data_IF_661669425826
#
_entry.id   IF_661669425826
#
_cell.length_a   1.000
_cell.length_b   1.000
_cell.length_c   1.000
_cell.angle_alpha   90.00
_cell.angle_beta   90.00
_cell.angle_gamma   90.00
#
_symmetry.space_group_name_H-M   'P 1'
#
loop_
_entity.id
_entity.type
_entity.pdbx_description
1 polymer ?
#
# COMPACT_ATOMS: atom_id res chain seq x y z
N UNK A 1 -23.35 23.70 -5.30
CA UNK A 1 -23.62 23.98 -3.99
C UNK A 1 -23.73 25.56 -4.01
N UNK A 2 -22.83 26.04 -4.07
CA UNK A 2 -22.52 27.57 -4.63
C UNK A 2 -23.84 27.76 -5.54
N UNK A 3 -23.76 27.53 -6.27
CA UNK A 3 -24.97 27.76 -7.87
C UNK A 3 -26.52 27.81 -7.13
N UNK A 4 -26.66 26.43 -6.28
CA UNK A 4 -27.98 26.31 -6.00
C UNK A 4 -27.91 26.89 -4.96
N UNK A 5 -28.15 27.25 -4.02
CA UNK A 5 -27.97 28.37 -2.96
C UNK A 5 -28.40 29.75 -3.47
N UNK A 6 -27.95 30.25 -4.51
CA UNK A 6 -28.03 31.66 -5.61
C UNK A 6 -29.33 31.31 -5.97
N UNK A 7 -30.19 30.14 -6.84
CA UNK A 7 -30.98 29.62 -7.48
C UNK A 7 -32.33 29.38 -6.60
N UNK A 8 -32.22 30.08 -5.05
CA UNK A 8 -33.61 29.70 -4.22
C UNK A 8 -34.30 28.45 -4.17
N UNK A 9 -33.47 27.19 -4.78
CA UNK A 9 -34.04 25.72 -5.07
C UNK A 9 -33.80 25.42 -3.90
N UNK A 10 -34.90 24.37 -3.05
CA UNK A 10 -34.79 23.55 -1.62
C UNK A 10 -33.76 23.04 -1.54
N UNK A 11 -33.02 22.92 -0.45
CA UNK A 11 -31.57 22.54 -1.03
C UNK A 11 -31.91 20.60 0.08
N UNK A 12 -31.85 19.62 -0.45
CA UNK A 12 -31.91 18.36 0.02
C UNK A 12 -30.35 17.69 0.43
N UNK A 13 -29.92 17.74 1.63
CA UNK A 13 -28.47 17.86 1.86
C UNK A 13 -27.91 15.93 1.12
N UNK A 14 -29.21 15.00 1.21
CA UNK A 14 -28.57 13.71 0.87
C UNK A 14 -28.40 13.70 -0.69
N UNK A 15 -28.59 15.20 -1.42
CA UNK A 15 -28.77 15.04 -3.10
C UNK A 15 -27.10 15.56 -3.09
N UNK A 16 -26.20 16.06 -2.32
CA UNK A 16 -25.26 16.85 -2.26
C UNK A 16 -23.81 15.59 -1.90
N UNK A 17 -24.38 14.40 -0.90
CA UNK A 17 -23.54 13.42 -0.80
C UNK A 17 -23.62 12.48 -1.61
N UNK A 18 -22.47 12.54 -2.25
CA UNK A 18 -21.69 11.37 -3.84
C UNK A 18 -21.08 9.86 -2.67
N UNK A 19 -21.91 9.35 -2.35
CA UNK A 19 -21.89 7.84 -1.82
C UNK A 19 -20.75 7.24 -2.97
N UNK A 20 -21.22 7.27 -4.07
CA UNK A 20 -20.02 6.19 -4.71
C UNK A 20 -18.48 6.61 -5.28
N UNK A 21 -17.93 8.16 -4.51
CA UNK A 21 -17.36 8.82 -4.40
C UNK A 21 -16.26 8.10 -3.63
N UNK A 22 -16.10 7.37 -2.20
CA UNK A 22 -15.64 6.86 -1.35
C UNK A 22 -15.88 5.57 -1.80
N UNK A 23 -16.98 5.04 -1.88
CA UNK A 23 -17.03 3.49 -2.23
C UNK A 23 -16.48 3.06 -3.79
N UNK A 24 -16.58 3.68 -4.54
CA UNK A 24 -15.96 3.42 -5.86
C UNK A 24 -14.15 3.66 -6.14
N UNK A 25 -14.11 5.00 -4.63
CA UNK A 25 -12.29 5.19 -4.86
C UNK A 25 -11.58 4.15 -4.52
N UNK A 26 -12.25 3.34 -3.28
CA UNK A 26 -11.69 2.48 -2.64
C UNK A 26 -11.81 1.18 -3.26
N UNK A 27 -12.78 0.80 -3.43
CA UNK A 27 -12.95 -0.79 -4.78
C UNK A 27 -12.12 -0.49 -5.57
N UNK A 28 -11.86 0.46 -6.54
CA UNK A 28 -10.63 0.57 -7.35
C UNK A 28 -9.26 0.59 -7.04
N UNK A 29 -8.96 1.03 -6.04
CA UNK A 29 -7.17 1.00 -5.46
C UNK A 29 -7.49 -0.34 -4.55
N UNK A 30 -8.17 -0.79 -4.26
CA UNK A 30 -7.70 -2.06 -3.82
C UNK A 30 -8.02 -2.97 -4.79
N UNK A 31 -8.76 -3.35 -5.74
CA UNK A 31 -8.76 -4.12 -6.85
C UNK A 31 -7.49 -3.92 -8.04
N UNK A 32 -7.51 -2.50 -8.16
CA UNK A 32 -6.03 -2.59 -9.07
C UNK A 32 -5.00 -2.36 -8.70
N UNK A 33 -4.57 -1.77 -7.08
CA UNK A 33 -3.82 -1.70 -6.65
C UNK A 33 -2.70 -0.09 -6.76
N UNK A 34 -3.24 0.46 -7.78
CA UNK A 34 -3.29 2.60 -7.89
C UNK A 34 -3.96 2.73 -6.80
N UNK A 35 -3.01 3.40 -5.61
CA UNK A 35 -3.24 4.45 -4.92
C UNK A 35 -3.00 5.87 -5.59
N UNK A 36 -3.95 6.57 -5.48
CA UNK A 36 -4.18 7.81 -5.66
C UNK A 36 -5.91 7.88 -6.89
N UNK A 37 -5.68 9.14 -7.22
CA UNK A 37 -6.51 9.78 -8.46
C UNK A 37 -6.55 8.83 -9.75
N UNK A 38 -7.64 8.40 -9.99
CA UNK A 38 -7.54 7.43 -11.33
C UNK A 38 -7.00 8.21 -12.62
N UNK A 39 -6.96 9.53 -13.11
CA UNK A 39 -5.65 10.09 -13.62
C UNK A 39 -4.15 10.30 -13.28
N UNK A 40 -3.99 10.57 -11.72
CA UNK A 40 -2.49 10.18 -11.54
C UNK A 40 -2.67 9.60 -10.45
N UNK A 41 -1.85 8.11 -10.64
CA UNK A 41 -1.71 7.25 -9.46
C UNK A 41 -0.58 7.78 -9.00
N UNK A 42 -0.13 7.57 -7.55
CA UNK A 42 0.76 8.04 -7.08
C UNK A 42 1.93 6.82 -6.31
N UNK A 43 0.77 6.38 -6.55
CA UNK A 43 1.93 4.89 -6.15
C UNK A 43 1.42 3.31 -6.64
N UNK A 44 1.83 2.61 -7.69
CA UNK A 44 1.57 1.68 -7.97
C UNK A 44 1.75 -0.06 -7.09
N UNK A 45 0.93 -0.92 -7.05
CA UNK A 45 1.49 -1.96 -6.58
C UNK A 45 1.29 -2.15 -4.84
N UNK A 46 0.52 -1.52 -4.51
CA UNK A 46 0.23 -1.56 -2.98
C UNK A 46 -0.90 -2.55 -2.62
N UNK A 47 -1.66 -2.71 -3.39
CA UNK A 47 -3.04 -3.67 -3.06
C UNK A 47 -2.23 -4.83 -4.11
N UNK A 48 -2.03 -6.23 -3.82
CA UNK A 48 -1.63 -7.44 -4.61
C UNK A 48 -3.07 -8.85 -4.52
N UNK A 49 -3.02 -9.05 -5.28
CA UNK A 49 -3.70 -10.67 -5.54
C UNK A 49 -3.17 -11.51 -4.40
N UNK A 50 -3.34 -12.11 -3.01
CA UNK A 50 -2.66 -12.64 -2.32
C UNK A 50 -2.90 -14.28 -2.77
N UNK A 51 -1.67 -14.81 -2.54
CA UNK A 51 -0.88 -15.93 -3.07
C UNK A 51 -1.16 -17.39 -1.99
N UNK A 52 -1.94 -18.11 -2.89
CA UNK A 52 -2.75 -19.46 -1.98
C UNK A 52 -1.81 -20.54 -2.98
N UNK A 53 -0.87 -20.46 -3.49
CA UNK A 53 -0.14 -22.11 -3.76
C UNK A 53 0.34 -22.66 -2.29
N UNK A 54 0.84 -22.19 -1.75
CA UNK A 54 0.75 -23.05 -0.56
C UNK A 54 0.34 -22.04 0.62
N UNK A 55 -0.07 -23.06 2.06
CA UNK A 55 0.10 -22.44 3.18
C UNK A 55 0.96 -21.33 3.63
N UNK A 56 2.38 -21.77 3.69
CA UNK A 56 3.42 -20.72 3.87
C UNK A 56 3.65 -19.84 2.94
N UNK A 57 3.24 -19.87 1.82
CA UNK A 57 3.21 -18.58 0.71
C UNK A 57 2.12 -17.91 0.75
N UNK A 58 1.27 -18.33 1.94
CA UNK A 58 -0.04 -16.61 2.24
C UNK A 58 0.66 -16.51 2.84
N UNK A 59 1.68 -17.10 4.22
CA UNK A 59 2.40 -16.20 5.06
C UNK A 59 3.08 -15.28 5.27
N UNK A 60 3.88 -15.60 4.08
CA UNK A 60 4.84 -14.63 3.80
C UNK A 60 4.55 -13.58 2.83
N UNK A 61 3.63 -13.87 1.92
CA UNK A 61 2.83 -12.62 1.13
C UNK A 61 2.30 -11.31 1.66
N UNK A 62 1.69 -11.86 3.24
CA UNK A 62 0.70 -11.20 4.22
C UNK A 62 2.09 -10.69 5.01
N UNK A 63 3.21 -10.97 4.47
CA UNK A 63 4.40 -9.88 6.25
C UNK A 63 5.22 -9.54 4.66
N UNK A 64 4.98 -9.13 3.93
CA UNK A 64 5.84 -8.87 2.80
C UNK A 64 6.10 -7.04 2.96
N UNK A 65 7.30 -6.54 2.54
CA UNK A 65 7.58 -5.10 2.80
C UNK A 65 8.10 -4.72 1.55
N UNK A 66 7.68 -3.66 1.06
CA UNK A 66 7.91 -3.24 -0.51
C UNK A 66 8.74 -1.62 -0.29
N UNK A 67 10.04 -1.54 -0.82
CA UNK A 67 10.80 -0.42 -1.19
C UNK A 67 10.38 0.33 -1.84
N UNK A 68 9.66 1.49 -1.60
CA UNK A 68 9.06 2.72 -2.75
C UNK A 68 10.17 3.19 -3.87
N UNK A 69 11.24 2.19 -4.45
CA UNK A 69 12.21 2.64 -5.32
C UNK A 69 12.10 1.83 -6.41
N UNK A 70 12.35 2.20 -7.83
CA UNK A 70 12.27 1.86 -9.23
C UNK A 70 12.76 0.81 -9.44
N UNK A 71 12.37 -0.03 -9.79
CA UNK A 71 13.43 -1.61 -9.87
C UNK A 71 14.28 -1.22 -11.14
N UNK A 72 14.70 -0.67 -11.80
CA UNK A 72 15.36 -0.18 -13.08
C UNK A 72 16.33 0.16 -12.11
N UNK A 73 16.55 0.93 -11.45
CA UNK A 73 17.65 1.48 -10.37
C UNK A 73 18.70 0.39 -10.53
N UNK A 74 19.87 0.29 -10.73
CA UNK A 74 21.27 -0.53 -10.31
C UNK A 74 21.84 -0.51 -9.31
N UNK A 75 21.17 0.77 -8.60
CA UNK A 75 21.74 1.41 -6.88
C UNK A 75 22.24 0.71 -6.26
N UNK A 76 22.89 -0.43 -5.36
CA UNK A 76 23.32 -1.16 -4.84
C UNK A 76 22.97 -1.10 -3.48
N UNK A 77 23.17 0.07 -3.05
CA UNK A 77 22.82 0.63 -1.43
C UNK A 77 22.00 0.25 -0.41
N UNK A 78 20.33 0.05 -1.44
CA UNK A 78 19.22 0.32 -0.90
C UNK A 78 18.73 -1.13 -0.84
N UNK A 79 19.70 -1.67 -1.75
CA UNK A 79 19.06 -3.48 -2.39
C UNK A 79 20.18 -4.48 -1.23
N UNK A 80 21.43 -3.62 -0.40
CA UNK A 80 21.84 -4.30 0.82
C UNK A 80 21.56 -4.41 1.96
N UNK A 81 21.85 -5.82 2.44
CA UNK A 81 21.16 -6.03 3.64
C UNK A 81 22.32 -4.84 4.59
N UNK A 82 21.41 -4.53 5.72
CA UNK A 82 22.20 -3.33 6.36
C UNK A 82 21.58 -3.83 8.14
N UNK A 83 22.48 -3.58 8.75
CA UNK A 83 22.77 -4.32 10.16
C UNK A 83 21.68 -3.96 10.80
N UNK A 84 21.17 -2.91 10.93
CA UNK A 84 20.14 -2.16 11.79
C UNK A 84 19.17 -3.17 11.28
N UNK A 85 18.80 -3.86 10.44
CA UNK A 85 17.51 -5.21 10.25
C UNK A 85 17.35 -6.23 10.83
N UNK A 86 18.75 -6.71 11.61
CA UNK A 86 18.89 -7.58 12.48
C UNK A 86 17.62 -7.70 13.46
N UNK A 87 16.28 -8.75 13.67
CA UNK A 87 15.74 -8.81 14.23
C UNK A 87 14.70 -8.37 13.78
N UNK A 88 14.60 -7.58 12.71
CA UNK A 88 13.09 -6.70 12.11
C UNK A 88 12.86 -7.62 10.92
N UNK A 89 13.36 -7.82 9.93
CA UNK A 89 13.50 -8.43 8.45
C UNK A 89 14.21 -9.66 8.38
N UNK A 90 13.82 -10.49 7.82
CA UNK A 90 14.09 -11.62 7.12
C UNK A 90 15.36 -11.30 6.16
N UNK A 91 16.65 -12.16 6.90
CA UNK A 91 18.09 -11.79 5.79
C UNK A 91 17.68 -12.35 4.61
N UNK A 92 17.38 -13.72 4.44
CA UNK A 92 17.24 -14.20 3.36
C UNK A 92 16.28 -14.53 2.25
N UNK A 93 14.65 -13.86 2.52
CA UNK A 93 13.98 -14.34 2.04
C UNK A 93 13.72 -12.65 0.89
N UNK A 94 13.98 -12.79 -0.06
CA UNK A 94 13.79 -11.46 -1.17
C UNK A 94 13.15 -12.46 -2.24
N UNK A 95 12.83 -11.70 -3.36
CA UNK A 95 12.71 -12.45 -4.33
C UNK A 95 14.22 -12.06 -5.23
N UNK A 96 14.53 -13.38 -6.32
CA UNK A 96 15.23 -12.74 -7.13
C UNK A 96 14.99 -11.95 -8.14
N UNK A 97 16.32 -11.66 -9.08
CA UNK A 97 16.37 -10.64 -9.92
C UNK A 97 16.42 -9.44 -9.68
N UNK A 98 15.43 -8.81 -10.42
CA UNK A 98 15.11 -7.14 -10.17
C UNK A 98 14.55 -6.25 -8.77
N UNK A 99 14.11 -7.14 -7.96
CA UNK A 99 13.38 -6.97 -6.84
C UNK A 99 14.04 -7.26 -5.68
N UNK A 100 14.94 -8.24 -5.94
CA UNK A 100 16.29 -8.14 -4.79
C UNK A 100 17.17 -7.10 -4.11
N UNK A 101 16.30 -7.47 -2.82
CA UNK A 101 16.76 -6.61 -1.86
C UNK A 101 15.59 -5.44 -1.38
N UNK A 102 15.04 -5.16 -2.21
CA UNK A 102 13.85 -3.85 -2.63
C UNK A 102 12.44 -4.73 -1.74
N UNK A 103 11.76 -5.95 -1.82
CA UNK A 103 11.04 -6.19 -1.36
C UNK A 103 11.86 -7.20 -0.32
N UNK A 104 10.91 -7.27 0.81
CA UNK A 104 11.54 -8.15 1.80
C UNK A 104 10.36 -8.52 2.82
N UNK A 105 10.63 -9.58 3.91
CA UNK A 105 9.66 -9.66 4.59
C UNK A 105 9.82 -10.20 6.25
N UNK A 106 9.30 -9.63 7.04
CA UNK A 106 9.28 -9.21 8.31
C UNK A 106 9.62 -10.42 9.19
N UNK A 107 10.85 -10.20 10.21
CA UNK A 107 11.02 -11.31 10.55
C UNK A 107 10.12 -12.02 11.66
N UNK A 108 10.04 -13.49 12.04
CA UNK A 108 9.10 -14.10 12.71
C UNK A 108 8.62 -13.16 13.92
N UNK A 109 9.48 -12.72 14.65
CA UNK A 109 8.74 -11.48 16.00
C UNK A 109 8.56 -10.58 15.73
N UNK A 110 8.92 -9.87 14.73
CA UNK A 110 8.77 -8.32 14.28
C UNK A 110 7.08 -8.31 14.70
N UNK A 111 6.88 -6.49 15.42
CA UNK A 111 6.10 -6.00 15.29
C UNK A 111 5.69 -4.70 14.78
N UNK A 112 4.79 -4.53 14.25
CA UNK A 112 4.92 -2.77 13.49
C UNK A 112 3.95 -2.09 14.93
N UNK A 113 4.14 -0.75 15.12
CA UNK A 113 4.21 -0.12 16.22
C UNK A 113 2.71 0.58 15.26
N UNK A 114 1.89 0.64 16.23
CA UNK A 114 0.29 1.41 16.15
C UNK A 114 0.24 2.60 15.77
N UNK A 115 1.41 3.33 17.00
CA UNK A 115 1.23 4.54 17.15
C UNK A 115 0.01 5.17 18.44
N UNK A 116 0.45 5.42 19.28
CA UNK A 116 -0.12 5.84 20.76
C UNK A 116 -0.25 7.30 21.14
N UNK A 117 -1.07 8.22 21.41
CA UNK A 117 -1.13 9.50 21.31
C UNK A 117 -0.05 9.85 22.84
N UNK A 118 0.92 10.81 22.88
CA UNK A 118 2.11 10.72 23.77
C UNK A 118 1.36 11.91 24.88
N UNK A 119 0.61 11.03 26.16
CA UNK A 119 0.34 11.81 26.82
C UNK A 119 1.31 12.63 27.70
#
# INVERSE_FOLDING_TARGET
>A
LRKQVNDGRSFVLANAIRTKTITGGLSYAMATGNWGDRMNSNKAGVSQVLNRITYASTLSHLRRMNTPLGREGKQPKPRQLHNTQWGMVCPAETPEGQAVGLVKNLALMAHVTVGTDQI
#
